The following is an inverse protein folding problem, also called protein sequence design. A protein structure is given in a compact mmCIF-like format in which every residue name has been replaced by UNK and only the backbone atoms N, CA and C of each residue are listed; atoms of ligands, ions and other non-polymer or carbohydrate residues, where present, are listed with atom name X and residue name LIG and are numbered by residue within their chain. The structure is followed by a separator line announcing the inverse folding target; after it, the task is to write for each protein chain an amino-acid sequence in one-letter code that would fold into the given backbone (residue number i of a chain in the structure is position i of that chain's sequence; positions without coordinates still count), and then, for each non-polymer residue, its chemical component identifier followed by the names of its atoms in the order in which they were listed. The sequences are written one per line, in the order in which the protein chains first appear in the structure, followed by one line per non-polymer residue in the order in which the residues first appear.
data_IF_975484233950
#
_entry.id   IF_975484233950
#
_cell.length_a   1.000
_cell.length_b   1.000
_cell.length_c   1.000
_cell.angle_alpha   90.00
_cell.angle_beta   90.00
_cell.angle_gamma   90.00
#
_symmetry.space_group_name_H-M   'P 1'
#
loop_
_entity.id
_entity.type
_entity.pdbx_description
1 polymer ?
#
# COMPACT_ATOMS: atom_id res chain seq x y z
N UNK A 1 2.10 33.98 -36.24
CA UNK A 1 1.30 32.62 -36.73
C UNK A 1 1.27 31.76 -35.61
N UNK A 2 1.85 32.13 -34.13
CA UNK A 2 1.51 31.31 -32.90
C UNK A 2 0.24 31.33 -32.37
N UNK A 3 -0.48 32.84 -32.84
CA UNK A 3 -1.73 33.19 -32.26
C UNK A 3 -2.90 32.22 -32.75
N UNK A 4 -2.93 31.46 -34.05
CA UNK A 4 -4.04 31.05 -34.83
C UNK A 4 -3.48 29.42 -34.30
N UNK A 5 -1.99 28.95 -34.03
CA UNK A 5 -2.36 27.26 -33.47
C UNK A 5 -2.73 27.28 -32.25
N UNK A 6 -2.57 28.08 -31.19
CA UNK A 6 -2.76 28.36 -29.83
C UNK A 6 -4.14 28.02 -29.63
N UNK A 7 -5.29 29.17 -30.89
CA UNK A 7 -6.72 29.41 -31.00
C UNK A 7 -7.40 28.38 -31.86
N UNK A 8 -6.43 27.70 -32.56
CA UNK A 8 -7.04 26.36 -32.56
C UNK A 8 -7.32 25.07 -31.65
N UNK A 9 -5.56 25.28 -31.13
CA UNK A 9 -5.47 23.86 -29.90
C UNK A 9 -6.71 24.03 -29.27
N UNK A 10 -6.94 25.58 -28.45
CA UNK A 10 -7.74 25.58 -27.86
C UNK A 10 -9.30 24.84 -27.73
N UNK A 11 -9.66 25.47 -28.63
CA UNK A 11 -11.22 24.97 -29.10
C UNK A 11 -11.03 23.69 -29.48
N UNK A 12 -9.98 22.82 -29.98
CA UNK A 12 -10.02 21.63 -29.99
C UNK A 12 -9.98 20.47 -28.54
N UNK A 13 -9.31 21.03 -27.52
CA UNK A 13 -9.72 20.81 -26.20
C UNK A 13 -10.96 20.73 -25.78
N UNK A 14 -11.45 22.54 -25.93
CA UNK A 14 -12.92 22.86 -25.59
C UNK A 14 -14.10 21.80 -26.05
N UNK A 15 -14.36 20.79 -27.24
CA UNK A 15 -14.65 20.10 -28.07
C UNK A 15 -14.30 19.00 -27.43
N UNK A 16 -13.19 18.23 -27.69
CA UNK A 16 -12.84 17.04 -26.70
C UNK A 16 -13.96 16.69 -24.64
N UNK A 17 -13.46 17.95 -24.14
CA UNK A 17 -14.15 18.23 -23.05
C UNK A 17 -15.14 17.82 -22.66
N UNK A 18 -16.43 18.66 -23.99
CA UNK A 18 -17.58 18.88 -23.89
C UNK A 18 -17.61 17.69 -24.42
N UNK A 19 -17.34 17.14 -25.24
CA UNK A 19 -17.69 15.10 -25.41
C UNK A 19 -17.49 14.32 -24.69
N UNK A 20 -16.35 14.43 -23.62
CA UNK A 20 -16.03 14.08 -22.66
C UNK A 20 -16.87 13.60 -21.62
N UNK A 21 -17.63 15.37 -20.83
CA UNK A 21 -18.25 15.51 -20.06
C UNK A 21 -19.58 14.81 -20.21
N UNK A 22 -20.27 14.70 -21.23
CA UNK A 22 -21.34 14.23 -21.92
C UNK A 22 -21.24 12.63 -21.94
N UNK A 23 -20.48 12.12 -22.48
CA UNK A 23 -20.23 10.79 -22.33
C UNK A 23 -20.12 10.26 -21.03
N UNK A 24 -19.05 10.72 -19.65
CA UNK A 24 -19.35 10.74 -18.54
C UNK A 24 -20.77 10.89 -17.92
N UNK A 25 -21.54 11.97 -18.52
CA UNK A 25 -22.90 12.48 -17.65
C UNK A 25 -23.97 10.66 -18.41
N UNK A 26 -23.98 10.39 -19.59
CA UNK A 26 -24.66 8.96 -20.22
C UNK A 26 -24.45 7.88 -19.41
N UNK A 27 -22.50 7.66 -19.25
CA UNK A 27 -22.22 6.37 -18.41
C UNK A 27 -22.79 6.21 -17.02
N UNK A 28 -22.36 7.46 -16.42
CA UNK A 28 -22.48 7.73 -14.82
C UNK A 28 -24.08 7.34 -14.98
N UNK A 29 -24.82 7.73 -15.16
CA UNK A 29 -26.44 7.45 -14.91
C UNK A 29 -26.88 6.35 -15.18
N UNK A 30 -25.65 5.25 -16.45
CA UNK A 30 -26.26 3.59 -16.46
C UNK A 30 -25.03 3.30 -15.18
N UNK A 31 -24.41 3.56 -15.19
CA UNK A 31 -23.56 2.95 -13.81
C UNK A 31 -24.24 3.12 -12.27
N UNK A 32 -24.85 3.74 -12.15
CA UNK A 32 -25.65 4.22 -10.77
C UNK A 32 -26.69 2.95 -10.79
N UNK A 33 -25.94 1.80 -10.21
CA UNK A 33 -26.62 0.55 -9.59
C UNK A 33 -26.96 1.22 -7.68
N UNK A 34 -27.67 0.38 -6.97
CA UNK A 34 -27.95 0.70 -5.79
C UNK A 34 -26.94 1.03 -4.98
N UNK A 35 -26.05 1.82 -5.10
CA UNK A 35 -24.91 2.10 -4.03
C UNK A 35 -25.12 3.53 -3.42
N UNK A 36 -24.76 3.83 -2.09
CA UNK A 36 -24.99 4.18 -0.95
C UNK A 36 -24.63 6.34 -1.52
N UNK A 37 -24.25 7.05 -3.03
CA UNK A 37 -24.20 7.71 -2.97
C UNK A 37 -25.53 8.65 -4.06
N UNK A 38 -25.75 9.94 -3.48
CA UNK A 38 -26.90 9.94 -4.18
C UNK A 38 -26.78 10.86 -5.56
N UNK A 39 -27.96 10.60 -6.31
CA UNK A 39 -27.47 10.40 -7.66
C UNK A 39 -27.41 12.00 -8.28
N UNK A 40 -27.56 13.09 -7.19
CA UNK A 40 -27.61 14.11 -7.08
C UNK A 40 -26.13 14.58 -6.90
N UNK A 41 -25.10 13.53 -5.85
CA UNK A 41 -23.97 13.72 -5.84
C UNK A 41 -23.12 13.47 -7.00
N UNK A 42 -23.72 12.76 -7.50
CA UNK A 42 -22.79 12.30 -9.38
C UNK A 42 -23.51 13.15 -10.06
N UNK A 43 -24.67 13.51 -10.29
CA UNK A 43 -24.95 14.87 -11.11
C UNK A 43 -23.66 16.40 -10.56
N UNK A 44 -23.78 16.50 -10.04
CA UNK A 44 -22.93 17.67 -9.43
C UNK A 44 -21.37 17.19 -9.63
N UNK A 45 -20.69 16.51 -9.40
CA UNK A 45 -19.66 15.84 -9.42
C UNK A 45 -18.92 15.65 -11.06
N UNK A 46 -19.57 14.89 -11.89
CA UNK A 46 -19.55 14.52 -13.25
C UNK A 46 -19.99 15.53 -14.36
N UNK A 47 -21.01 16.61 -14.20
CA UNK A 47 -21.75 17.16 -14.69
C UNK A 47 -21.55 19.07 -14.76
N UNK A 48 -21.71 19.40 -13.50
CA UNK A 48 -22.03 20.37 -13.22
C UNK A 48 -20.57 21.06 -12.98
N UNK A 49 -19.64 20.47 -11.70
CA UNK A 49 -18.47 20.68 -12.01
C UNK A 49 -17.67 20.91 -12.78
N UNK A 50 -17.13 20.20 -13.46
CA UNK A 50 -16.39 20.00 -14.83
C UNK A 50 -17.03 21.46 -16.26
N UNK A 51 -18.89 20.92 -15.85
CA UNK A 51 -19.14 22.26 -17.05
C UNK A 51 -18.77 23.54 -16.91
N UNK A 52 -19.20 23.70 -15.26
CA UNK A 52 -18.87 25.25 -14.92
C UNK A 52 -17.46 25.68 -15.13
N UNK A 53 -16.01 24.84 -14.74
CA UNK A 53 -14.89 25.18 -14.99
C UNK A 53 -14.67 25.19 -16.63
N UNK A 54 -15.08 24.30 -17.53
CA UNK A 54 -15.35 24.84 -18.93
C UNK A 54 -15.57 25.80 -19.49
N UNK A 55 -16.96 25.92 -18.76
CA UNK A 55 -17.67 27.49 -19.30
C UNK A 55 -16.89 28.66 -18.98
N UNK A 56 -16.31 28.63 -17.77
CA UNK A 56 -14.85 29.83 -17.05
C UNK A 56 -14.01 29.89 -17.82
N UNK A 57 -13.13 28.69 -18.21
CA UNK A 57 -12.21 28.99 -19.24
C UNK A 57 -12.03 29.49 -20.56
N UNK A 58 -14.02 29.00 -21.35
CA UNK A 58 -14.19 29.74 -22.50
C UNK A 58 -14.63 31.19 -22.13
N UNK A 59 -14.52 31.90 -21.03
CA UNK A 59 -15.45 32.92 -20.85
C UNK A 59 -13.93 33.90 -20.78
N UNK A 60 -12.82 33.20 -19.87
CA UNK A 60 -11.54 33.90 -19.36
C UNK A 60 -10.85 34.03 -20.39
N UNK A 61 -11.26 32.83 -22.16
CA UNK A 61 -10.16 33.07 -23.17
C UNK A 61 -11.10 34.21 -24.54
N UNK A 62 -12.34 34.18 -24.64
CA UNK A 62 -12.91 35.36 -25.23
C UNK A 62 -12.51 36.62 -24.62
N UNK A 63 -12.94 36.82 -22.98
CA UNK A 63 -12.54 38.30 -22.74
C UNK A 63 -11.16 38.45 -22.24
N UNK A 64 -10.33 38.01 -22.31
CA UNK A 64 -8.91 37.98 -21.54
C UNK A 64 -8.47 39.27 -22.65
N UNK A 65 -8.16 40.65 -21.85
CA UNK A 65 -6.96 41.79 -22.57
C UNK A 65 -5.44 41.58 -22.97
N UNK A 66 -5.17 40.44 -22.14
CA UNK A 66 -3.74 39.92 -22.16
C UNK A 66 -3.84 38.30 -22.80
N UNK A 67 -2.58 38.34 -23.37
CA UNK A 67 -2.18 37.21 -24.25
C UNK A 67 -1.97 35.67 -22.99
N UNK A 68 -1.08 36.35 -21.66
CA UNK A 68 -1.22 35.14 -20.72
C UNK A 68 -2.08 34.47 -19.99
N UNK A 69 -3.72 34.92 -20.04
CA UNK A 69 -4.74 35.29 -19.69
C UNK A 69 -5.26 33.76 -20.55
N UNK A 70 -5.11 34.10 -21.62
CA UNK A 70 -5.63 33.15 -22.66
C UNK A 70 -4.88 31.72 -22.54
N UNK A 71 -3.28 31.98 -22.14
CA UNK A 71 -2.51 30.48 -21.90
C UNK A 71 -3.29 30.00 -20.64
N UNK A 72 -3.64 31.04 -19.46
CA UNK A 72 -4.22 30.06 -18.43
C UNK A 72 -5.58 29.78 -18.88
N UNK A 73 -5.92 30.00 -19.44
CA UNK A 73 -7.10 29.22 -20.36
C UNK A 73 -7.65 28.04 -20.84
N UNK A 74 -6.06 28.22 -21.90
CA UNK A 74 -5.69 26.79 -22.31
C UNK A 74 -5.30 25.68 -21.33
N UNK A 75 -4.05 26.04 -20.56
CA UNK A 75 -3.68 25.11 -19.45
C UNK A 75 -5.27 24.01 -18.82
N UNK A 76 -5.91 24.79 -18.48
CA UNK A 76 -6.97 24.64 -17.75
C UNK A 76 -8.36 23.36 -18.78
N UNK A 77 -8.18 23.92 -19.96
CA UNK A 77 -8.91 23.40 -20.67
C UNK A 77 -7.83 21.89 -21.13
N UNK A 78 -6.77 21.78 -20.99
CA UNK A 78 -5.54 20.98 -21.23
C UNK A 78 -5.22 20.04 -19.72
N UNK A 79 -5.57 20.39 -18.70
CA UNK A 79 -5.47 19.21 -17.16
C UNK A 79 -6.20 18.14 -17.66
N UNK A 80 -7.45 18.09 -18.03
CA UNK A 80 -7.36 16.84 -17.97
C UNK A 80 -6.58 15.55 -19.00
N UNK A 81 -6.48 16.37 -20.42
CA UNK A 81 -5.93 15.40 -21.16
C UNK A 81 -4.07 15.42 -20.53
N UNK A 82 -3.57 15.82 -20.25
CA UNK A 82 -2.46 15.87 -19.33
C UNK A 82 -2.53 15.05 -18.01
N UNK A 83 -3.26 15.01 -17.01
CA UNK A 83 -3.88 14.22 -16.42
C UNK A 83 -3.88 12.75 -16.61
N UNK A 84 -4.84 12.49 -17.96
CA UNK A 84 -4.58 10.95 -18.81
C UNK A 84 -3.35 10.56 -19.59
N UNK A 85 -2.38 11.76 -20.01
CA UNK A 85 -1.78 11.42 -20.70
C UNK A 85 -0.54 11.16 -19.73
N UNK A 86 -0.35 11.76 -18.66
CA UNK A 86 0.15 11.41 -17.52
C UNK A 86 0.49 10.30 -17.07
N UNK A 87 -1.34 9.97 -16.33
CA UNK A 87 -1.71 8.54 -15.81
C UNK A 87 -1.50 7.14 -17.42
N UNK A 88 -1.50 7.56 -18.64
CA UNK A 88 -1.39 6.75 -19.68
C UNK A 88 0.28 6.22 -19.42
N UNK A 89 1.16 7.46 -19.46
CA UNK A 89 2.35 7.31 -19.50
C UNK A 89 3.23 6.30 -18.22
N UNK A 90 2.55 6.63 -17.31
CA UNK A 90 2.98 6.31 -16.12
C UNK A 90 2.41 4.96 -16.11
N UNK A 91 1.37 4.46 -16.43
CA UNK A 91 0.63 3.24 -16.52
C UNK A 91 1.36 2.34 -17.98
N UNK A 92 1.05 3.04 -18.88
CA UNK A 92 2.15 2.10 -20.13
C UNK A 92 3.65 1.84 -19.62
N UNK A 93 4.46 2.57 -18.98
CA UNK A 93 5.74 1.93 -18.11
C UNK A 93 5.12 0.96 -17.46
N UNK A 94 4.32 0.06 -16.75
CA UNK A 94 3.74 -0.79 -16.25
C UNK A 94 3.14 -1.70 -17.03
N UNK A 95 1.99 -1.30 -17.88
CA UNK A 95 1.96 -2.46 -18.92
C UNK A 95 3.38 -3.10 -19.92
N UNK A 96 3.91 -1.97 -19.98
CA UNK A 96 5.48 -2.74 -20.28
C UNK A 96 6.45 -3.48 -19.63
N UNK A 97 6.36 -3.50 -18.65
CA UNK A 97 7.10 -4.16 -17.36
C UNK A 97 6.34 -5.45 -17.18
N UNK A 98 4.96 -5.18 -17.21
CA UNK A 98 4.12 -6.41 -17.16
C UNK A 98 2.83 -6.51 -17.96
N UNK A 99 3.30 -7.06 -19.32
CA UNK A 99 2.28 -7.03 -20.57
C UNK A 99 1.39 -8.10 -20.18
N UNK A 100 1.25 -9.02 -19.59
CA UNK A 100 0.30 -10.48 -19.61
C UNK A 100 -0.90 -10.09 -18.72
N UNK A 101 -0.72 -8.84 -18.09
CA UNK A 101 -1.80 -8.99 -16.63
C UNK A 101 -2.86 -7.97 -16.34
N UNK A 102 -3.84 -8.31 -17.22
CA UNK A 102 -4.91 -7.49 -17.33
C UNK A 102 -5.70 -7.09 -15.52
N UNK A 103 -5.61 -8.42 -14.93
CA UNK A 103 -5.91 -8.45 -13.37
C UNK A 103 -5.32 -8.03 -12.55
N UNK A 104 -4.30 -7.11 -12.60
CA UNK A 104 -3.39 -6.51 -12.26
C UNK A 104 -2.06 -6.97 -10.92
N UNK A 105 -2.19 -8.69 -11.01
CA UNK A 105 -0.94 -9.28 -10.34
C UNK A 105 0.17 -9.36 -9.79
N UNK A 106 0.96 -8.83 -11.06
CA UNK A 106 2.51 -8.79 -10.88
C UNK A 106 3.07 -10.43 -10.93
N UNK A 107 3.89 -10.51 -12.05
CA UNK A 107 4.72 -11.85 -12.31
C UNK A 107 5.23 -12.11 -11.15
N UNK A 108 5.98 -11.51 -10.15
CA UNK A 108 6.83 -11.89 -9.11
C UNK A 108 5.44 -12.18 -8.05
N UNK A 109 4.57 -11.73 -7.75
CA UNK A 109 3.19 -11.99 -6.73
C UNK A 109 3.03 -13.81 -7.10
N UNK A 110 2.59 -13.83 -8.14
CA UNK A 110 2.30 -14.93 -8.88
C UNK A 110 3.39 -16.19 -8.72
N UNK A 111 4.52 -15.78 -9.05
CA UNK A 111 5.67 -16.81 -8.52
C UNK A 111 6.07 -17.17 -7.36
N UNK A 112 5.55 -16.63 -6.66
CA UNK A 112 5.66 -16.55 -5.14
C UNK A 112 4.21 -17.43 -4.54
N UNK A 113 3.71 -17.21 -5.42
CA UNK A 113 2.44 -18.17 -4.75
C UNK A 113 2.55 -19.63 -5.23
N UNK A 114 2.96 -19.59 -6.44
CA UNK A 114 3.21 -21.29 -7.01
C UNK A 114 4.01 -21.96 -6.20
N UNK A 115 4.69 -21.52 -5.98
CA UNK A 115 6.11 -21.81 -4.48
C UNK A 115 5.26 -22.67 -3.73
N UNK A 116 4.47 -22.65 -3.25
CA UNK A 116 3.50 -23.28 -1.99
C UNK A 116 3.08 -24.64 -2.84
N UNK A 117 3.11 -24.89 -4.19
CA UNK A 117 2.83 -26.03 -5.00
C UNK A 117 4.14 -26.54 -5.25
N UNK A 118 4.75 -25.71 -5.65
CA UNK A 118 6.27 -26.31 -6.30
C UNK A 118 7.16 -25.51 -5.88
N UNK A 119 7.61 -25.65 -5.06
CA UNK A 119 8.73 -25.26 -4.12
C UNK A 119 10.09 -25.23 -5.29
N UNK A 120 10.06 -25.72 -6.12
CA UNK A 120 11.15 -25.85 -7.59
C UNK A 120 10.93 -25.12 -8.16
N UNK A 121 9.97 -24.11 -8.43
CA UNK A 121 10.22 -23.09 -9.26
C UNK A 121 10.20 -21.50 -8.65
N UNK A 122 11.50 -21.47 -7.94
CA UNK A 122 12.43 -20.65 -7.31
C UNK A 122 13.23 -19.83 -7.69
N UNK A 123 13.65 -20.63 -9.35
CA UNK A 123 13.88 -20.04 -10.06
C UNK A 123 13.42 -19.01 -10.66
N UNK A 124 11.89 -19.48 -10.98
CA UNK A 124 11.55 -18.44 -11.72
C UNK A 124 11.17 -17.05 -10.84
N UNK A 125 11.31 -16.73 -9.81
CA UNK A 125 11.33 -16.14 -8.85
C UNK A 125 12.60 -15.42 -9.11
N UNK A 126 13.55 -15.98 -8.98
CA UNK A 126 15.19 -15.40 -9.27
C UNK A 126 14.66 -15.04 -10.28
N UNK A 127 14.54 -15.44 -11.54
CA UNK A 127 14.98 -14.62 -13.19
C UNK A 127 14.13 -13.13 -12.68
N UNK A 128 13.21 -13.58 -12.38
CA UNK A 128 12.24 -12.66 -12.66
C UNK A 128 12.89 -10.83 -11.60
N UNK A 129 13.35 -11.72 -10.05
CA UNK A 129 14.15 -10.37 -9.82
C UNK A 129 15.16 -9.92 -10.66
N UNK A 130 16.30 -10.71 -11.04
CA UNK A 130 17.12 -10.37 -12.57
C UNK A 130 16.79 -9.84 -13.21
N UNK A 131 15.61 -9.80 -13.79
CA UNK A 131 14.73 -9.05 -15.18
C UNK A 131 14.64 -7.25 -14.55
N UNK A 132 14.59 -7.46 -12.89
CA UNK A 132 14.21 -6.03 -12.35
C UNK A 132 12.48 -6.14 -11.92
N UNK A 133 12.12 -7.11 -11.73
CA UNK A 133 10.92 -7.00 -10.54
C UNK A 133 11.25 -6.41 -9.44
N UNK A 134 10.56 -5.42 -9.39
CA UNK A 134 10.39 -4.14 -8.02
C UNK A 134 9.99 -5.52 -7.08
N UNK A 135 10.96 -6.02 -5.83
CA UNK A 135 10.69 -6.76 -4.71
C UNK A 135 10.00 -5.70 -3.66
N UNK A 136 9.45 -4.56 -4.08
CA UNK A 136 8.56 -3.55 -3.13
C UNK A 136 7.57 -3.59 -3.83
N UNK A 137 7.28 -4.09 -4.98
CA UNK A 137 5.89 -3.55 -5.97
C UNK A 137 4.29 -4.30 -5.19
N UNK A 138 3.53 -3.59 -4.48
CA UNK A 138 2.40 -3.81 -3.89
C UNK A 138 1.80 -4.10 -4.43
N UNK A 139 0.72 -5.24 -4.85
CA UNK A 139 -0.31 -5.59 -5.05
C UNK A 139 -1.61 -6.23 -4.33
N UNK A 140 -1.67 -7.16 -3.65
CA UNK A 140 -2.82 -7.97 -2.43
C UNK A 140 -2.09 -7.77 -1.64
N UNK A 141 -0.63 -7.97 -1.38
CA UNK A 141 0.23 -8.56 -0.54
C UNK A 141 1.89 -7.84 -0.78
N UNK A 142 2.70 -7.59 -0.14
CA UNK A 142 3.77 -7.27 -0.35
C UNK A 142 4.71 -8.13 -0.85
N UNK A 143 5.24 -8.62 -1.55
CA UNK A 143 6.25 -9.56 -1.63
C UNK A 143 6.93 -10.45 -0.87
N UNK A 144 7.53 -9.36 0.37
CA UNK A 144 8.43 -9.89 1.40
C UNK A 144 7.38 -10.23 2.51
N UNK A 145 6.05 -9.95 2.71
CA UNK A 145 5.07 -10.44 3.48
C UNK A 145 4.49 -11.69 3.09
N UNK A 146 4.18 -12.25 1.72
CA UNK A 146 4.15 -13.24 0.91
C UNK A 146 4.87 -14.45 1.64
N UNK A 147 6.70 -14.10 1.40
CA UNK A 147 8.05 -15.16 1.39
C UNK A 147 7.67 -15.27 3.02
N UNK A 148 7.50 -14.29 3.88
CA UNK A 148 7.76 -14.31 5.32
C UNK A 148 6.67 -15.62 5.46
N UNK A 149 5.13 -15.97 5.36
CA UNK A 149 4.67 -16.69 5.30
C UNK A 149 4.88 -18.13 4.83
N UNK A 150 5.49 -17.66 3.49
CA UNK A 150 6.03 -19.25 2.71
C UNK A 150 6.83 -19.67 3.73
N UNK A 151 7.83 -19.21 4.35
CA UNK A 151 9.35 -19.14 5.12
C UNK A 151 8.32 -21.14 5.55
N UNK A 152 7.50 -21.25 6.79
CA UNK A 152 7.01 -22.09 7.05
C UNK A 152 7.00 -23.32 6.39
N UNK A 153 6.46 -23.45 5.04
CA UNK A 153 6.48 -24.83 3.93
C UNK A 153 7.07 -24.42 3.04
N UNK A 154 8.06 -23.88 2.73
CA UNK A 154 8.88 -23.85 1.59
C UNK A 154 10.72 -23.61 2.06
N UNK A 155 10.88 -23.21 3.29
CA UNK A 155 12.03 -22.30 3.63
C UNK A 155 12.27 -20.88 3.33
N UNK A 156 13.00 -20.35 4.20
CA UNK A 156 13.67 -18.92 4.29
C UNK A 156 14.60 -18.87 2.89
N UNK A 157 14.32 -19.24 1.62
CA UNK A 157 15.31 -19.08 0.48
C UNK A 157 14.50 -18.11 -0.33
N UNK A 158 13.07 -17.84 -0.45
CA UNK A 158 12.20 -16.73 -0.91
C UNK A 158 12.80 -15.59 -0.46
N UNK A 159 12.30 -15.25 1.15
CA UNK A 159 12.62 -14.76 2.31
C UNK A 159 13.91 -13.83 1.53
N UNK A 160 15.29 -14.62 1.73
CA UNK A 160 16.60 -14.20 1.17
C UNK A 160 16.61 -13.42 -0.01
N UNK A 161 16.07 -13.83 -0.89
CA UNK A 161 15.91 -13.67 -2.37
C UNK A 161 15.36 -12.06 -2.45
N UNK A 162 14.21 -11.74 -2.15
CA UNK A 162 13.32 -10.74 -1.95
C UNK A 162 14.58 -9.60 -1.33
N UNK A 163 14.57 -9.84 -0.33
CA UNK A 163 15.44 -9.05 1.18
C UNK A 163 16.94 -8.91 0.27
N UNK A 164 17.90 -9.97 -0.31
CA UNK A 164 19.03 -9.55 -1.01
C UNK A 164 18.76 -8.81 -2.81
N UNK A 165 17.76 -8.57 -2.88
CA UNK A 165 17.29 -7.73 -4.51
C UNK A 165 16.52 -6.48 -3.90
N UNK A 166 16.61 -6.28 -2.63
CA UNK A 166 16.30 -4.84 -1.94
C UNK A 166 14.68 -5.00 -1.59
N UNK A 167 14.23 -5.78 -1.29
CA UNK A 167 12.94 -5.60 -0.83
C UNK A 167 13.01 -5.15 1.11
N UNK A 168 12.40 -4.22 1.11
CA UNK A 168 12.59 -3.19 2.16
C UNK A 168 11.04 -4.22 3.30
N UNK A 169 12.39 -4.50 4.71
CA UNK A 169 11.42 -4.48 5.60
C UNK A 169 10.20 -3.82 6.45
N UNK A 170 10.31 -2.60 5.99
CA UNK A 170 9.58 -1.70 6.64
C UNK A 170 8.84 -0.89 5.74
N UNK A 171 8.58 -1.67 4.35
CA UNK A 171 7.77 -1.31 3.42
C UNK A 171 6.30 -1.02 4.27
N UNK A 172 5.48 -0.17 4.39
CA UNK A 172 4.07 -0.50 4.62
C UNK A 172 2.92 -0.98 3.80
N UNK A 173 2.40 -2.15 4.00
CA UNK A 173 1.18 -2.24 3.66
C UNK A 173 -0.23 -0.97 3.31
N UNK A 174 -1.28 -1.74 2.60
CA UNK A 174 -2.43 -0.61 2.41
C UNK A 174 -3.00 0.11 3.62
N UNK A 175 -2.52 -0.99 4.40
CA UNK A 175 -3.18 -0.68 6.00
C UNK A 175 -1.99 0.06 7.10
N UNK A 176 -0.86 0.46 6.59
CA UNK A 176 0.07 1.18 7.66
C UNK A 176 1.22 0.19 8.01
N UNK A 177 0.99 -1.17 7.88
CA UNK A 177 1.83 -2.14 8.69
C UNK A 177 3.11 -2.41 7.49
N UNK A 178 4.22 -2.83 8.33
CA UNK A 178 5.53 -2.59 7.77
C UNK A 178 5.61 -3.97 7.37
N UNK A 179 6.06 -4.49 6.13
CA UNK A 179 6.46 -6.01 5.95
C UNK A 179 6.53 -7.26 6.97
N UNK A 180 7.67 -6.33 7.93
CA UNK A 180 7.63 -7.41 8.52
C UNK A 180 6.94 -7.93 9.88
N UNK A 181 6.06 -7.21 9.83
CA UNK A 181 4.51 -7.70 11.09
C UNK A 181 4.00 -9.08 10.62
N UNK A 182 4.43 -9.48 9.18
CA UNK A 182 3.97 -10.51 8.83
C UNK A 182 4.31 -11.88 9.67
N UNK A 183 5.62 -11.65 10.30
CA UNK A 183 6.46 -12.49 10.81
C UNK A 183 6.17 -12.61 12.14
N UNK A 184 5.13 -11.94 12.91
CA UNK A 184 4.31 -12.03 14.20
C UNK A 184 3.61 -12.95 14.04
N UNK A 185 2.87 -13.63 12.79
CA UNK A 185 1.91 -14.87 12.80
C UNK A 185 2.20 -16.11 13.41
N UNK A 186 1.08 -16.45 14.13
CA UNK A 186 1.74 -17.96 15.06
C UNK A 186 2.31 -19.12 14.53
N UNK A 187 2.36 -19.18 13.17
CA UNK A 187 3.08 -20.38 12.35
C UNK A 187 4.48 -19.91 12.34
N UNK A 188 4.80 -18.52 11.97
CA UNK A 188 6.05 -18.25 11.50
C UNK A 188 7.26 -18.47 12.84
N UNK A 189 8.44 -18.97 11.97
CA UNK A 189 9.30 -19.78 12.90
C UNK A 189 10.13 -17.75 13.34
N UNK A 190 10.59 -18.14 14.75
CA UNK A 190 11.66 -16.85 14.93
C UNK A 190 12.55 -16.16 14.28
N UNK A 191 13.45 -17.48 13.40
CA UNK A 191 14.58 -17.29 12.92
C UNK A 191 14.17 -16.45 11.63
N UNK A 192 12.67 -16.29 11.06
CA UNK A 192 12.32 -15.39 9.89
C UNK A 192 12.70 -14.09 10.74
N UNK A 193 11.72 -13.51 12.08
CA UNK A 193 11.94 -12.54 12.78
C UNK A 193 13.56 -11.78 13.16
N UNK A 194 13.86 -12.98 13.15
CA UNK A 194 15.70 -12.55 13.01
C UNK A 194 16.74 -12.39 12.22
N UNK A 195 16.01 -12.67 10.78
CA UNK A 195 16.85 -12.14 9.75
C UNK A 195 16.04 -10.98 8.99
N UNK A 196 15.03 -10.54 9.81
CA UNK A 196 14.15 -9.35 9.72
C UNK A 196 15.05 -8.56 9.95
N UNK A 197 15.25 -8.70 11.07
CA UNK A 197 16.04 -7.85 12.17
C UNK A 197 17.26 -7.15 11.27
N UNK A 198 18.42 -8.31 11.07
CA UNK A 198 19.46 -8.47 10.80
C UNK A 198 19.48 -7.80 9.37
N UNK A 199 18.63 -7.24 8.54
CA UNK A 199 18.45 -6.52 7.29
C UNK A 199 17.21 -5.57 7.55
N UNK A 200 17.38 -4.67 8.91
CA UNK A 200 17.14 -3.60 9.13
C UNK A 200 15.06 -2.95 9.66
N UNK A 201 14.85 -4.41 9.83
CA UNK A 201 13.19 -4.33 10.57
C UNK A 201 13.55 -2.92 11.53
N UNK A 202 12.58 -1.92 11.05
CA UNK A 202 12.37 -1.14 12.25
C UNK A 202 11.49 -1.57 13.47
N UNK A 203 11.88 -1.86 14.68
CA UNK A 203 11.11 -2.40 15.55
C UNK A 203 10.19 -1.18 16.39
N UNK A 204 10.45 -0.30 16.34
CA UNK A 204 9.55 0.91 16.85
C UNK A 204 8.23 1.62 16.02
N UNK A 205 8.31 1.08 14.42
CA UNK A 205 7.05 1.08 13.80
C UNK A 205 6.00 0.42 14.53
N UNK A 206 4.50 1.37 14.28
CA UNK A 206 3.72 0.62 14.90
C UNK A 206 2.30 0.41 13.54
N UNK A 207 1.64 -0.11 13.68
CA UNK A 207 0.43 -0.22 12.49
C UNK A 207 -0.50 0.73 13.05
N UNK A 208 -1.95 0.85 12.10
CA UNK A 208 -2.94 2.04 12.50
C UNK A 208 -3.18 2.00 13.66
N UNK A 209 -3.37 1.22 14.80
CA UNK A 209 -4.11 1.04 16.17
C UNK A 209 -2.89 1.77 16.87
N UNK A 210 -2.15 2.20 16.42
CA UNK A 210 -0.59 2.28 17.35
C UNK A 210 0.01 1.61 18.01
N UNK A 211 -0.33 0.07 18.34
CA UNK A 211 -0.16 -0.97 18.46
C UNK A 211 1.61 -1.38 17.47
N UNK A 212 2.65 -2.00 18.19
CA UNK A 212 3.90 -2.22 17.75
C UNK A 212 3.94 -3.68 17.50
N UNK A 213 4.99 -4.73 16.83
CA UNK A 213 4.92 -5.70 16.43
C UNK A 213 4.70 -6.83 17.94
N UNK A 214 5.21 -6.15 19.30
CA UNK A 214 5.15 -7.02 20.45
C UNK A 214 3.27 -7.09 20.58
N UNK A 215 2.58 -6.47 20.09
CA UNK A 215 1.28 -6.68 20.48
C UNK A 215 0.76 -7.36 19.25
N UNK A 216 0.74 -7.43 18.35
CA UNK A 216 0.85 -8.27 17.05
C UNK A 216 1.32 -9.41 17.50
N UNK A 217 2.21 -9.77 17.68
CA UNK A 217 2.37 -11.25 17.91
C UNK A 217 1.91 -11.83 19.29
N UNK A 218 1.91 -10.87 20.06
CA UNK A 218 0.56 -10.73 21.15
C UNK A 218 -0.33 -11.78 20.96
N UNK A 219 -1.35 -10.87 20.35
CA UNK A 219 -2.87 -10.94 19.54
C UNK A 219 -2.37 -12.22 18.62
N UNK A 220 -1.49 -12.83 18.19
CA UNK A 220 -1.55 -13.86 17.26
C UNK A 220 -0.98 -15.33 18.11
N UNK A 221 -0.80 -14.59 19.28
CA UNK A 221 -0.11 -15.78 20.52
C UNK A 221 1.31 -16.90 19.77
N UNK A 222 2.03 -15.67 19.22
CA UNK A 222 3.46 -16.02 18.51
C UNK A 222 4.38 -15.47 20.22
N UNK A 223 4.59 -16.20 21.23
CA UNK A 223 5.08 -15.70 22.02
C UNK A 223 6.77 -15.78 21.86
N UNK A 224 6.96 -16.58 20.68
CA UNK A 224 8.85 -16.83 20.87
C UNK A 224 9.17 -15.38 20.05
N UNK A 225 8.09 -14.91 18.86
CA UNK A 225 8.46 -14.00 18.85
C UNK A 225 8.22 -12.73 19.26
N UNK A 226 7.38 -12.45 20.18
CA UNK A 226 6.95 -11.64 21.19
C UNK A 226 8.22 -11.68 22.13
N UNK A 227 8.51 -12.51 22.76
CA UNK A 227 10.24 -12.53 23.65
C UNK A 227 11.03 -12.03 22.78
N UNK A 228 11.44 -12.63 21.46
CA UNK A 228 12.62 -11.77 20.38
C UNK A 228 12.41 -10.35 20.19
N UNK A 229 10.98 -10.18 20.28
CA UNK A 229 10.80 -8.41 19.92
C UNK A 229 11.29 -7.72 21.39
N UNK A 230 11.09 -8.34 22.54
CA UNK A 230 10.82 -7.72 23.20
C UNK A 230 12.51 -7.07 24.01
N UNK A 231 13.43 -8.53 23.92
CA UNK A 231 14.69 -8.75 23.96
C UNK A 231 15.59 -7.91 23.18
N UNK A 232 14.84 -7.10 21.81
CA UNK A 232 15.55 -6.57 20.40
C UNK A 232 15.13 -5.67 21.00
N UNK A 233 14.05 -4.60 22.23
CA UNK A 233 14.09 -3.08 22.05
C UNK A 233 12.56 -2.62 21.55
N UNK A 234 11.92 -3.86 21.16
CA UNK A 234 10.85 -3.58 19.87
C UNK A 234 9.81 -2.69 21.32
N UNK A 235 9.16 -1.48 20.63
CA UNK A 235 8.41 -0.62 20.94
C UNK A 235 7.18 -1.10 21.98
N UNK A 236 6.57 -1.16 23.23
CA UNK A 236 5.48 -1.65 23.49
C UNK A 236 4.64 -0.86 23.78
N UNK A 237 4.34 0.66 22.82
CA UNK A 237 3.55 1.07 22.80
C UNK A 237 2.50 0.57 21.87
N UNK A 238 1.03 1.21 22.78
CA UNK A 238 -0.32 0.89 21.86
C UNK A 238 -1.27 0.37 23.36
N UNK A 239 -2.37 0.01 23.30
CA UNK A 239 -3.16 -0.04 24.60
C UNK A 239 -4.10 -1.16 24.03
N UNK A 240 -4.61 -2.25 24.69
CA UNK A 240 -5.68 -3.07 24.79
C UNK A 240 -7.10 -2.44 24.32
N UNK A 241 -7.43 -3.39 23.87
CA UNK A 241 -8.94 -2.89 24.02
C UNK A 241 -9.87 -2.62 25.42
N UNK A 242 -9.22 -2.85 26.35
CA UNK A 242 -9.77 -2.83 27.98
C UNK A 242 -8.81 -1.46 28.28
N UNK A 243 -8.30 -0.91 27.07
CA UNK A 243 -7.12 0.42 27.73
C UNK A 243 -6.16 0.45 28.71
N UNK A 244 -5.37 -0.81 28.62
CA UNK A 244 -4.74 -1.05 29.25
C UNK A 244 -3.42 -1.01 28.82
N UNK A 245 -2.47 -0.80 28.82
CA UNK A 245 -0.71 -0.90 28.38
C UNK A 245 -0.11 -2.08 28.44
N UNK A 246 0.83 -2.59 27.75
CA UNK A 246 1.23 -3.91 27.52
C UNK A 246 1.76 -4.74 29.02
N UNK A 247 2.04 -3.81 29.51
CA UNK A 247 2.21 -4.70 30.88
C UNK A 247 1.53 -4.82 32.25
N UNK A 248 0.49 -3.98 31.84
CA UNK A 248 -1.24 -4.02 32.69
C UNK A 248 -1.62 -5.37 32.02
N UNK A 249 -1.55 -5.20 30.74
CA UNK A 249 -2.17 -6.41 30.46
C UNK A 249 -1.43 -7.96 30.52
N UNK A 250 -0.36 -7.63 30.94
CA UNK A 250 0.36 -9.09 30.78
C UNK A 250 -0.11 -9.29 32.27
N UNK A 251 -0.02 -8.99 33.28
CA UNK A 251 -0.25 -9.07 34.93
C UNK A 251 -1.16 -9.11 34.62
N UNK A 252 -2.63 -8.91 34.22
CA UNK A 252 -4.21 -9.08 34.21
C UNK A 252 -3.77 -10.27 33.93
N UNK A 253 -3.48 -10.82 32.55
CA UNK A 253 -3.67 -12.39 32.11
C UNK A 253 -2.92 -13.78 33.12
N UNK A 254 -1.86 -13.22 33.79
CA UNK A 254 -1.07 -13.71 34.48
C UNK A 254 -1.85 -13.95 35.73
N UNK A 255 -2.79 -13.22 36.23
CA UNK A 255 -3.41 -13.18 37.79
C UNK A 255 -5.34 -13.96 37.54
N UNK A 256 -5.66 -13.97 36.02
CA UNK A 256 -6.94 -14.16 35.43
C UNK A 256 -6.85 -16.01 34.81
N UNK A 257 -6.24 -16.41 34.58
CA UNK A 257 -5.56 -17.37 33.71
C UNK A 257 -4.55 -18.34 33.88
N UNK A 258 -3.81 -18.18 35.37
CA UNK A 258 -2.56 -18.86 35.86
C UNK A 258 -1.93 -18.65 35.47
N UNK A 259 -1.68 -17.43 34.05
CA UNK A 259 -0.34 -17.06 33.03
C UNK A 259 0.20 -18.36 32.24
N UNK A 260 0.26 -19.14 30.83
CA UNK A 260 0.86 -20.05 30.83
C UNK A 260 2.52 -19.94 30.54
N UNK A 261 3.33 -20.98 31.15
CA UNK A 261 5.09 -20.28 31.07
C UNK A 261 5.44 -19.86 30.55
N UNK A 262 4.80 -19.29 28.68
CA UNK A 262 5.00 -18.19 27.97
C UNK A 262 4.79 -16.42 28.00
N UNK A 263 3.74 -17.04 28.71
CA UNK A 263 3.09 -15.18 29.24
C UNK A 263 3.97 -14.76 30.70
N UNK A 264 4.10 -15.78 31.49
CA UNK A 264 5.14 -15.46 33.06
C UNK A 264 6.42 -15.20 32.46
N UNK A 265 7.17 -15.72 31.60
CA UNK A 265 8.61 -15.27 30.43
C UNK A 265 8.21 -14.20 30.01
N UNK A 266 7.44 -13.73 29.29
CA UNK A 266 7.34 -12.11 28.49
C UNK A 266 7.43 -11.16 29.74
N UNK A 267 6.39 -11.65 30.73
CA UNK A 267 6.34 -11.09 31.84
C UNK A 267 7.82 -10.59 32.27
N UNK A 268 8.29 -11.53 32.86
CA UNK A 268 9.56 -11.33 33.21
C UNK A 268 10.75 -10.40 32.81
N UNK A 269 10.72 -11.07 31.09
CA UNK A 269 11.68 -10.44 29.92
C UNK A 269 10.98 -8.79 30.26
N UNK A 270 9.53 -8.02 30.21
CA UNK A 270 9.23 -7.07 30.18
C UNK A 270 10.27 -6.14 31.15
N UNK A 271 9.76 -6.62 32.27
CA UNK A 271 10.47 -5.99 33.81
C UNK A 271 11.76 -6.19 33.57
N UNK A 272 12.40 -7.12 33.53
CA UNK A 272 13.89 -7.00 32.87
C UNK A 272 14.51 -6.09 32.35
N UNK A 273 13.49 -5.81 31.38
CA UNK A 273 14.24 -4.72 30.51
C UNK A 273 13.66 -3.15 31.44
N UNK A 274 12.67 -2.82 31.91
CA UNK A 274 12.57 -1.36 32.54
C UNK A 274 13.60 -1.31 33.66
N UNK A 275 13.76 -2.22 34.50
CA UNK A 275 14.61 -2.02 35.42
C UNK A 275 16.68 -1.78 34.84
N UNK A 276 17.05 -2.02 33.30
CA UNK A 276 17.91 -1.69 33.18
C UNK A 276 17.74 -0.84 31.82
N UNK A 277 16.47 0.19 31.91
CA UNK A 277 16.84 1.31 30.99
C UNK A 277 16.90 2.46 31.99
#
# INVERSE_FOLDING_TARGET
MESQVLKALFWLLVALDAGAIGLWFVLGLAAAGPSKTSPLSVLLLLFVVPGAVLAGAVMLWLRAPADWLRVVALLVVSAPWLALVSSALTSGRWLLRNPGEMYGETKLARALRELERDPRQIETVRALLREGADPNEEFEMLPLAQAIYLAGRVGDEPLRLLLDAGADPNRKDQFGRPAWFAATGATVDPAVMTLLIERGADLQATGRAGCGGVWQAWNTRNFRVALLLVERGATLGGISPMGLDFVATLEAEARHHGGGPEVAELLAAVLRRQKGS
#
